data_IF_075784699757
#
_entry.id   IF_075784699757
#
_cell.length_a   1.000
_cell.length_b   1.000
_cell.length_c   1.000
_cell.angle_alpha   90.00
_cell.angle_beta   90.00
_cell.angle_gamma   90.00
#
_symmetry.space_group_name_H-M   'P 1'
#
loop_
_entity.id
_entity.type
_entity.pdbx_description
1 polymer ?
#
# COMPACT_ATOMS: atom_id res chain seq x y z
N UNK A 1 15.54 2.51 2.11
CA UNK A 1 14.17 2.61 3.12
C UNK A 1 12.71 3.04 2.84
N UNK A 2 12.37 4.25 2.13
CA UNK A 2 11.09 4.54 1.47
C UNK A 2 11.06 3.69 0.46
N UNK A 3 11.86 3.63 -0.71
CA UNK A 3 11.16 2.94 -1.26
C UNK A 3 11.07 1.12 -1.22
N UNK A 4 11.76 0.07 0.16
CA UNK A 4 12.05 -0.73 0.28
C UNK A 4 10.38 -1.28 1.19
N UNK A 5 10.33 -0.26 2.34
CA UNK A 5 9.70 -0.44 2.99
C UNK A 5 7.82 0.70 2.95
N UNK A 6 7.79 1.57 2.81
CA UNK A 6 6.55 2.52 1.80
C UNK A 6 6.28 1.79 0.31
N UNK A 7 6.71 1.28 -0.35
CA UNK A 7 6.45 1.16 -1.55
C UNK A 7 5.88 -0.25 -1.81
N UNK A 8 6.34 -0.54 -0.86
CA UNK A 8 6.55 -2.58 -0.63
C UNK A 8 4.76 -2.86 0.10
N UNK A 9 4.83 -1.37 0.93
CA UNK A 9 3.56 -1.94 1.89
C UNK A 9 2.10 -2.00 1.18
N UNK A 10 1.47 -1.29 0.17
CA UNK A 10 0.44 -1.57 -0.50
C UNK A 10 0.44 -3.20 -1.01
N UNK A 11 1.71 -3.47 -1.44
CA UNK A 11 2.10 -4.82 -2.16
C UNK A 11 1.52 -5.80 -1.17
N UNK A 12 2.11 -5.85 0.44
CA UNK A 12 2.02 -6.73 1.31
C UNK A 12 0.74 -6.90 1.99
N UNK A 13 -0.47 -5.75 1.33
CA UNK A 13 -1.67 -5.24 1.87
C UNK A 13 -2.59 -6.36 0.38
N UNK A 14 -2.16 -6.07 -0.48
CA UNK A 14 -3.13 -6.75 -1.29
C UNK A 14 -3.73 -8.13 -1.67
N UNK A 15 -1.93 -8.45 -1.56
CA UNK A 15 -2.14 -10.28 -2.09
C UNK A 15 -3.22 -10.88 -0.96
N UNK A 16 -3.36 -10.53 0.16
CA UNK A 16 -3.97 -11.13 1.34
C UNK A 16 -5.80 -10.63 0.79
N UNK A 17 -5.64 -9.74 0.63
CA UNK A 17 -6.93 -9.16 0.63
C UNK A 17 -7.48 -9.27 -0.83
N UNK A 18 -6.66 -10.08 -1.88
CA UNK A 18 -7.44 -10.50 -3.08
C UNK A 18 -7.68 -11.92 -2.61
N UNK A 19 -7.16 -12.81 -1.81
CA UNK A 19 -7.03 -14.53 -0.84
C UNK A 19 -8.38 -14.42 -0.26
N UNK A 20 -8.36 -13.46 0.48
CA UNK A 20 -9.60 -13.78 1.00
C UNK A 20 -11.14 -13.52 1.07
N UNK A 21 -11.17 -12.49 -0.26
CA UNK A 21 -12.22 -12.14 -0.79
C UNK A 21 -12.52 -13.36 -1.97
N UNK A 22 -11.83 -14.27 -2.89
CA UNK A 22 -12.08 -15.23 -3.14
C UNK A 22 -12.24 -16.57 -2.22
N UNK A 23 -11.42 -16.15 -1.13
CA UNK A 23 -12.00 -17.65 -0.26
C UNK A 23 -13.23 -17.25 0.65
N UNK A 24 -13.78 -16.25 0.93
CA UNK A 24 -15.18 -15.88 1.37
C UNK A 24 -16.00 -16.17 0.28
N UNK A 25 -15.53 -16.26 -1.08
CA UNK A 25 -16.50 -16.40 -2.14
C UNK A 25 -17.44 -14.70 -2.72
N UNK A 26 -16.54 -13.81 -2.30
CA UNK A 26 -17.22 -12.45 -2.75
C UNK A 26 -16.42 -12.31 -4.30
N UNK A 27 -15.69 -13.03 -4.33
CA UNK A 27 -15.05 -12.87 -5.81
C UNK A 27 -15.12 -14.34 -6.57
N UNK A 28 -15.47 -14.25 -8.02
CA UNK A 28 -15.77 -15.68 -8.11
C UNK A 28 -13.91 -16.05 -9.19
N UNK A 29 -13.76 -17.70 -9.25
CA UNK A 29 -12.93 -17.86 -10.15
C UNK A 29 -12.39 -17.49 -11.63
N UNK A 30 -13.52 -17.35 -11.73
CA UNK A 30 -13.50 -16.73 -13.43
C UNK A 30 -13.13 -15.03 -13.21
N UNK A 31 -13.19 -14.49 -12.33
CA UNK A 31 -12.24 -13.15 -12.10
C UNK A 31 -11.13 -12.81 -11.23
N UNK A 32 -10.25 -14.19 -11.28
CA UNK A 32 -8.85 -13.99 -10.94
C UNK A 32 -7.76 -12.79 -10.82
N UNK A 33 -7.85 -13.08 -11.96
CA UNK A 33 -6.68 -11.72 -13.12
C UNK A 33 -7.03 -10.65 -12.93
N UNK A 34 -8.54 -10.21 -13.94
CA UNK A 34 -8.79 -9.05 -13.69
C UNK A 34 -9.09 -8.53 -12.08
N UNK A 35 -9.57 -9.07 -11.24
CA UNK A 35 -9.60 -8.60 -9.91
C UNK A 35 -7.97 -8.47 -8.90
N UNK A 36 -6.76 -8.94 -9.28
CA UNK A 36 -6.12 -8.70 -8.88
C UNK A 36 -4.96 -7.37 -9.43
N UNK A 37 -5.21 -7.00 -10.99
CA UNK A 37 -4.50 -6.01 -11.51
C UNK A 37 -6.41 -4.94 -11.24
N UNK A 38 -7.14 -5.03 -10.52
CA UNK A 38 -7.70 -4.47 -10.12
C UNK A 38 -7.50 -3.59 -8.51
N UNK A 39 -7.15 -4.48 -7.88
CA UNK A 39 -6.20 -4.14 -6.82
C UNK A 39 -5.29 -3.85 -6.76
N UNK A 40 -4.09 -4.16 -7.49
CA UNK A 40 -2.95 -3.23 -7.91
C UNK A 40 -2.73 -1.89 -8.09
N UNK A 41 -3.91 -1.71 -9.19
CA UNK A 41 -4.05 -0.70 -9.79
C UNK A 41 -4.98 0.44 -8.65
N UNK A 42 -5.57 -0.51 -7.79
CA UNK A 42 -6.53 0.93 -6.83
C UNK A 42 -5.47 0.83 -5.54
N UNK A 43 -4.26 0.04 -5.65
CA UNK A 43 -3.42 0.08 -3.88
C UNK A 43 -2.23 0.82 -4.20
N UNK A 44 -1.77 0.76 -5.59
CA UNK A 44 -0.12 0.61 -6.56
C UNK A 44 0.22 1.48 -6.88
N UNK A 45 -0.84 1.93 -7.86
CA UNK A 45 -0.85 2.90 -9.30
C UNK A 45 -0.14 2.28 -10.21
N UNK A 46 -0.41 1.13 -10.11
CA UNK A 46 0.05 0.25 -10.99
C UNK A 46 -0.63 -0.76 -12.10
N UNK A 47 -0.10 -0.66 -13.72
CA UNK A 47 -0.84 -1.40 -14.22
C UNK A 47 -0.44 -2.52 -14.87
N UNK A 48 -1.05 -3.53 -15.96
CA UNK A 48 -0.17 -5.03 -16.68
C UNK A 48 0.75 -3.69 -17.86
N UNK A 49 1.49 -4.13 -18.49
CA UNK A 49 2.41 -3.61 -19.34
C UNK A 49 2.27 -4.05 -20.76
N UNK A 50 0.77 -4.85 -20.97
CA UNK A 50 0.68 -5.49 -21.79
C UNK A 50 -1.13 -5.99 -21.54
N UNK A 51 -1.83 -6.43 -21.99
CA UNK A 51 -3.57 -6.52 -21.80
C UNK A 51 -3.19 -7.96 -21.51
N UNK A 52 -4.26 -8.14 -19.93
CA UNK A 52 -4.20 -9.42 -19.20
C UNK A 52 -5.36 -10.25 -19.66
N UNK A 53 -6.01 -11.41 -19.23
CA UNK A 53 -6.64 -12.35 -19.54
C UNK A 53 -6.86 -13.02 -18.67
N UNK A 54 -7.83 -13.64 -18.36
CA UNK A 54 -8.34 -14.61 -17.39
C UNK A 54 -7.95 -15.67 -17.62
N UNK A 55 -7.27 -16.27 -18.87
CA UNK A 55 -6.57 -17.52 -19.43
C UNK A 55 -4.93 -17.06 -18.43
N UNK A 56 -4.67 -16.06 -17.90
CA UNK A 56 -3.73 -15.45 -17.48
C UNK A 56 -4.09 -16.08 -16.00
N UNK A 57 -3.01 -16.42 -15.03
CA UNK A 57 -2.99 -16.11 -13.70
C UNK A 57 -1.67 -15.59 -12.88
N UNK A 58 -1.22 -14.12 -13.17
CA UNK A 58 -0.36 -13.36 -12.37
C UNK A 58 -0.20 -13.57 -11.23
N UNK A 59 -1.39 -13.72 -10.26
CA UNK A 59 -1.08 -13.77 -8.90
C UNK A 59 -0.70 -15.17 -8.51
N UNK A 60 -0.32 -16.17 -9.40
CA UNK A 60 0.61 -17.41 -9.13
C UNK A 60 2.05 -17.26 -9.38
N UNK A 61 2.48 -16.18 -9.99
CA UNK A 61 4.11 -15.45 -10.14
C UNK A 61 4.40 -14.87 -9.34
N UNK A 62 3.51 -15.07 -7.75
CA UNK A 62 4.08 -14.50 -6.62
C UNK A 62 4.13 -15.85 -5.81
N UNK A 63 5.34 -16.61 -5.05
CA UNK A 63 5.50 -17.98 -4.54
C UNK A 63 4.95 -18.03 -4.00
N UNK A 64 4.36 -17.26 -2.82
CA UNK A 64 3.22 -16.83 -1.61
C UNK A 64 2.12 -17.48 -2.13
N UNK A 65 1.76 -17.41 -3.11
CA UNK A 65 0.02 -17.54 -3.96
C UNK A 65 0.69 -19.39 -3.86
N UNK A 66 1.31 -19.43 -4.68
CA UNK A 66 1.36 -21.03 -4.92
C UNK A 66 1.94 -22.04 -3.71
N UNK A 67 2.65 -21.22 -3.24
CA UNK A 67 3.46 -22.12 -1.47
C UNK A 67 1.67 -22.19 -0.91
N UNK A 68 0.70 -21.69 -0.54
CA UNK A 68 0.10 -21.51 0.47
C UNK A 68 0.25 -20.46 1.33
N UNK A 69 1.03 -19.29 1.31
CA UNK A 69 1.59 -18.71 2.79
C UNK A 69 0.72 -17.89 2.88
N UNK A 70 0.17 -17.36 3.97
CA UNK A 70 -0.17 -16.27 4.26
C UNK A 70 0.53 -15.11 4.48
N UNK A 71 0.32 -14.05 3.54
CA UNK A 71 1.22 -12.66 2.94
C UNK A 71 0.94 -11.86 4.04
N UNK A 72 -0.56 -11.79 4.80
CA UNK A 72 -0.53 -10.59 5.81
C UNK A 72 0.59 -10.52 6.88
N UNK A 73 1.35 -11.66 7.27
CA UNK A 73 2.54 -11.21 8.39
C UNK A 73 3.23 -10.06 7.91
N UNK A 74 3.50 -10.18 6.41
CA UNK A 74 4.60 -8.86 5.81
C UNK A 74 3.87 -7.44 6.26
N UNK A 75 2.62 -7.45 6.31
CA UNK A 75 2.64 -6.02 6.30
C UNK A 75 2.26 -5.93 7.75
N UNK A 76 2.02 -6.33 8.78
CA UNK A 76 1.47 -6.74 10.24
C UNK A 76 3.20 -6.48 10.36
N UNK A 77 3.93 -7.04 9.98
CA UNK A 77 5.49 -6.66 10.00
C UNK A 77 6.49 -5.37 10.16
N UNK A 78 5.77 -4.74 9.28
CA UNK A 78 6.21 -3.66 8.90
C UNK A 78 5.88 -2.69 10.07
N UNK A 79 4.68 -2.65 9.96
CA UNK A 79 4.17 -1.94 11.09
C UNK A 79 4.33 -2.47 12.39
N UNK A 80 4.32 -3.22 12.81
CA UNK A 80 5.23 -3.87 14.16
C UNK A 80 6.68 -3.71 14.42
N UNK A 81 7.35 -3.69 13.34
CA UNK A 81 9.03 -3.20 13.14
C UNK A 81 9.24 -2.07 13.38
N UNK A 82 8.44 -0.86 13.40
CA UNK A 82 8.70 0.23 13.51
C UNK A 82 8.02 0.42 14.95
N UNK A 83 7.16 0.28 15.26
CA UNK A 83 6.70 0.03 16.74
C UNK A 83 7.68 -0.54 17.64
N UNK A 84 8.41 -1.36 17.64
CA UNK A 84 9.38 -2.25 18.36
C UNK A 84 10.89 -1.55 18.03
N UNK A 85 11.11 -1.15 16.88
CA UNK A 85 12.05 0.22 16.65
C UNK A 85 11.56 1.17 17.59
N UNK A 86 10.82 1.97 17.49
CA UNK A 86 10.91 3.35 19.10
C UNK A 86 10.90 2.62 19.81
N UNK A 87 9.74 1.59 20.98
CA UNK A 87 10.38 1.21 22.35
C UNK A 87 11.95 0.90 22.30
N UNK A 88 12.51 0.43 21.31
CA UNK A 88 13.78 -0.17 21.59
C UNK A 88 14.92 1.11 21.54
N UNK A 89 14.75 2.07 20.81
CA UNK A 89 15.06 3.06 21.07
C UNK A 89 14.75 4.26 22.28
N UNK A 90 13.54 3.97 22.78
CA UNK A 90 13.28 4.54 24.02
C UNK A 90 14.13 3.98 25.33
N UNK A 91 14.51 2.59 24.84
CA UNK A 91 14.79 1.87 25.87
C UNK A 91 16.71 1.90 26.00
N UNK A 92 17.07 2.62 25.01
CA UNK A 92 18.40 2.96 24.23
C UNK A 92 18.85 4.53 25.13
N UNK A 93 17.33 5.03 25.34
CA UNK A 93 17.63 6.54 25.62
C UNK A 93 18.80 7.40 24.68
N UNK A 94 17.89 7.09 23.28
CA UNK A 94 18.08 7.82 22.29
C UNK A 94 17.34 9.22 22.47
N UNK A 95 17.97 10.31 21.75
CA UNK A 95 17.32 11.72 21.72
C UNK A 95 17.03 11.90 20.54
N UNK A 96 16.50 12.55 19.39
CA UNK A 96 16.40 13.23 18.57
C UNK A 96 15.39 12.45 17.42
N UNK A 97 15.60 12.35 16.27
CA UNK A 97 14.89 12.02 15.73
C UNK A 97 14.97 10.19 15.28
N UNK A 98 13.75 9.63 14.92
CA UNK A 98 13.75 7.83 15.05
C UNK A 98 14.75 7.49 14.30
N UNK A 99 14.56 7.86 12.73
CA UNK A 99 15.27 7.25 11.75
C UNK A 99 17.38 6.93 12.27
N UNK A 100 17.64 8.50 13.10
CA UNK A 100 18.81 8.09 13.57
C UNK A 100 19.36 7.17 14.63
N UNK A 101 18.49 6.62 15.14
CA UNK A 101 18.59 5.41 16.41
C UNK A 101 19.61 4.25 16.20
N UNK A 102 20.41 4.29 16.31
CA UNK A 102 21.18 3.00 16.60
C UNK A 102 21.04 2.14 18.62
N UNK A 103 20.72 1.29 18.24
CA UNK A 103 20.48 0.34 19.12
C UNK A 103 21.74 -0.51 19.68
N UNK A 104 22.51 -0.61 18.98
CA UNK A 104 23.99 -0.98 19.23
C UNK A 104 24.75 -0.91 20.12
N UNK A 105 25.09 -1.97 21.16
CA UNK A 105 25.58 -2.08 22.79
C UNK A 105 24.65 -1.33 23.61
N UNK A 106 23.45 -1.15 23.06
CA UNK A 106 22.90 -1.13 24.45
C UNK A 106 21.97 -2.21 25.05
N UNK A 107 22.28 -2.53 26.49
CA UNK A 107 22.36 -3.73 27.21
C UNK A 107 20.57 -3.54 27.74
N UNK A 108 19.82 -2.59 27.64
CA UNK A 108 18.81 -2.26 28.18
C UNK A 108 17.77 -2.04 27.05
N UNK A 109 17.63 -2.03 25.55
CA UNK A 109 17.33 -1.97 24.44
C UNK A 109 17.08 -4.10 24.31
N UNK A 110 18.48 -4.94 24.63
CA UNK A 110 18.38 -5.69 24.40
C UNK A 110 17.67 -6.76 25.70
N UNK A 111 17.42 -6.08 26.61
CA UNK A 111 16.72 -6.82 27.64
C UNK A 111 15.49 -6.48 27.65
N UNK A 112 14.72 -5.86 26.67
CA UNK A 112 13.38 -5.13 26.65
C UNK A 112 13.10 -6.60 25.29
N UNK A 113 13.96 -6.43 24.35
CA UNK A 113 13.65 -7.41 22.69
C UNK A 113 14.17 -9.07 23.76
N UNK A 114 15.01 -9.54 24.56
CA UNK A 114 14.82 -10.51 25.21
C UNK A 114 13.57 -11.19 26.05
N UNK A 115 13.26 -9.84 26.54
CA UNK A 115 11.83 -10.32 27.55
C UNK A 115 10.92 -10.53 26.68
N UNK A 116 10.51 -9.84 25.31
CA UNK A 116 9.76 -9.70 25.05
C UNK A 116 9.57 -11.20 23.72
N UNK A 117 10.94 -11.87 23.12
CA UNK A 117 11.15 -12.99 22.52
C UNK A 117 10.85 -13.75 23.25
N UNK A 118 10.92 -14.23 24.56
CA UNK A 118 11.19 -15.55 26.00
C UNK A 118 9.85 -15.43 25.51
N UNK A 119 8.69 -14.88 25.60
CA UNK A 119 6.90 -15.13 25.65
C UNK A 119 6.53 -16.03 24.38
N UNK A 120 7.61 -15.92 23.44
CA UNK A 120 6.65 -16.87 22.30
C UNK A 120 5.64 -16.71 22.06
N UNK A 121 5.00 -17.68 21.67
CA UNK A 121 3.18 -18.00 21.92
C UNK A 121 2.68 -18.33 22.96
N UNK A 122 3.03 -18.23 24.41
CA UNK A 122 2.67 -18.51 25.51
C UNK A 122 2.05 -17.49 25.93
N UNK A 123 2.12 -16.14 25.73
CA UNK A 123 0.92 -14.67 25.68
C UNK A 123 0.70 -14.41 24.92
N UNK A 124 -0.66 -13.54 24.52
CA UNK A 124 -1.80 -12.78 23.52
C UNK A 124 -0.20 -11.95 22.98
N UNK A 125 -0.43 -11.79 21.74
CA UNK A 125 0.26 -10.91 20.74
C UNK A 125 0.00 -9.45 21.34
N UNK A 126 -1.29 -9.05 22.05
CA UNK A 126 -1.42 -7.90 22.42
C UNK A 126 -0.98 -7.19 23.78
N UNK A 127 -0.89 -8.53 24.84
CA UNK A 127 0.04 -8.57 25.87
C UNK A 127 1.35 -8.38 25.57
N UNK A 128 2.15 -9.05 24.62
CA UNK A 128 3.68 -8.71 24.16
C UNK A 128 3.47 -7.48 23.95
N UNK A 129 2.55 -6.58 23.09
CA UNK A 129 2.94 -5.02 22.69
C UNK A 129 3.00 -4.44 23.77
N UNK A 130 1.95 -4.76 24.46
CA UNK A 130 1.49 -4.07 26.16
C UNK A 130 2.81 -3.74 26.77
N UNK A 131 3.59 -5.15 26.81
CA UNK A 131 4.58 -4.92 27.44
C UNK A 131 5.93 -4.61 26.73
N UNK A 132 5.84 -4.72 25.63
CA UNK A 132 6.95 -3.95 24.77
C UNK A 132 7.39 -2.59 24.39
N UNK A 133 5.70 -2.15 24.53
CA UNK A 133 5.79 -0.41 24.45
C UNK A 133 5.56 0.43 25.78
N UNK A 134 5.87 -0.75 27.32
CA UNK A 134 5.71 -0.69 28.40
C UNK A 134 4.67 0.44 29.21
N UNK A 135 3.45 -0.80 28.64
CA UNK A 135 2.06 -0.28 28.94
C UNK A 135 1.35 0.89 27.97
N UNK A 136 2.32 1.56 27.14
CA UNK A 136 1.43 2.52 26.23
C UNK A 136 0.28 2.27 25.58
N UNK A 137 0.66 0.91 24.99
CA UNK A 137 -0.93 0.40 24.25
C UNK A 137 -0.42 -1.05 23.94
N UNK A 138 -1.66 -1.72 23.71
CA UNK A 138 -1.88 -3.00 23.72
C UNK A 138 -1.91 -3.52 21.82
N UNK A 139 -2.35 -2.18 21.05
CA UNK A 139 -2.66 -2.96 20.04
C UNK A 139 -1.21 -1.97 18.69
N UNK A 140 -1.57 -2.71 17.58
CA UNK A 140 -0.65 -2.41 16.19
C UNK A 140 -0.90 -0.69 15.99
N UNK A 141 0.19 -0.27 15.94
CA UNK A 141 0.04 1.77 15.42
C UNK A 141 0.88 1.83 14.64
N UNK A 142 0.42 2.70 13.78
CA UNK A 142 1.24 3.35 12.35
C UNK A 142 2.37 4.05 13.26
N UNK A 143 1.92 5.14 13.90
CA UNK A 143 2.67 6.31 14.54
C UNK A 143 4.40 6.42 13.91
N UNK A 144 4.21 4.87 14.50
CA UNK A 144 6.26 4.85 14.95
C UNK A 144 7.03 5.06 12.96
N UNK A 145 6.07 4.11 12.71
CA UNK A 145 6.34 4.04 11.07
C UNK A 145 5.87 5.80 10.61
N UNK A 146 5.27 6.47 10.89
CA UNK A 146 4.77 7.83 9.87
C UNK A 146 6.14 9.28 10.82
N UNK A 147 6.29 8.26 12.08
CA UNK A 147 7.51 9.61 12.77
C UNK A 147 9.03 9.38 12.52
N UNK A 148 9.28 8.26 11.52
CA UNK A 148 10.60 7.55 11.14
C UNK A 148 10.53 8.41 10.17
N UNK A 149 9.44 8.59 8.86
CA UNK A 149 9.86 8.98 7.70
C UNK A 149 8.94 10.17 7.72
N UNK A 150 9.13 10.79 8.73
CA UNK A 150 8.24 12.55 8.38
C UNK A 150 9.23 13.11 8.25
N UNK A 151 11.18 13.43 8.18
CA UNK A 151 11.31 14.22 7.11
C UNK A 151 11.33 14.28 5.60
N UNK A 152 11.13 12.83 5.01
CA UNK A 152 11.52 12.90 3.86
C UNK A 152 9.96 12.74 3.30
N UNK A 153 9.17 12.40 4.21
CA UNK A 153 7.32 13.02 3.78
C UNK A 153 7.07 14.74 3.39
N UNK A 154 7.80 15.62 4.53
CA UNK A 154 8.01 16.52 4.53
C UNK A 154 8.41 17.49 3.17
N UNK A 155 9.82 16.67 2.99
CA UNK A 155 10.42 16.99 1.67
C UNK A 155 9.73 16.69 0.41
N UNK A 156 9.44 15.58 0.58
CA UNK A 156 7.97 15.08 -0.53
C UNK A 156 7.28 16.36 -1.17
N UNK A 157 6.35 16.53 0.02
CA UNK A 157 5.55 17.37 0.33
C UNK A 157 6.08 18.44 -0.68
N UNK A 158 7.08 19.35 -0.26
CA UNK A 158 7.46 20.32 -0.78
C UNK A 158 7.94 20.16 -2.17
N UNK A 159 8.20 19.16 -2.58
CA UNK A 159 8.78 18.34 -4.23
C UNK A 159 7.80 18.55 -4.71
N UNK A 160 6.56 18.27 -4.41
CA UNK A 160 5.07 17.66 -4.89
C UNK A 160 4.34 19.11 -5.12
N UNK A 161 4.87 20.23 -4.72
CA UNK A 161 3.82 21.00 -4.46
C UNK A 161 3.18 21.71 -5.80
N UNK A 162 3.98 21.68 -6.66
CA UNK A 162 3.36 21.88 -7.98
C UNK A 162 3.37 20.93 -8.91
N UNK A 163 2.77 19.95 -8.39
CA UNK A 163 2.37 18.58 -8.96
C UNK A 163 1.12 18.52 -8.71
N UNK A 164 0.25 18.92 -10.07
CA UNK A 164 -0.93 19.00 -10.46
C UNK A 164 -2.09 17.94 -9.84
N UNK A 165 -1.51 16.90 -10.02
CA UNK A 165 -2.18 15.56 -9.39
C UNK A 165 -1.12 14.73 -8.80
N UNK A 166 -1.24 14.50 -7.42
CA UNK A 166 -0.60 13.47 -6.17
C UNK A 166 -1.20 12.18 -6.25
N UNK A 167 -1.07 11.35 -6.75
CA UNK A 167 -2.29 9.96 -6.79
C UNK A 167 -2.03 9.87 -7.96
N UNK A 168 -3.33 8.59 -8.14
CA UNK A 168 -3.88 8.11 -9.33
C UNK A 168 -5.16 7.92 -9.18
N UNK A 169 -6.33 7.71 -10.48
CA UNK A 169 -7.36 7.99 -10.59
C UNK A 169 -7.87 6.36 -10.50
N UNK A 170 -8.63 5.59 -9.92
CA UNK A 170 -9.28 4.52 -9.39
C UNK A 170 -10.68 4.54 -10.20
N UNK A 171 -11.17 4.97 -10.74
CA UNK A 171 -12.76 5.00 -10.81
C UNK A 171 -12.45 3.80 -12.31
N UNK A 172 -13.62 3.16 -12.62
CA UNK A 172 -14.14 1.92 -13.30
C UNK A 172 -13.82 2.31 -14.87
N UNK A 173 -14.46 3.68 -15.26
CA UNK A 173 -13.65 4.41 -16.13
C UNK A 173 -12.62 4.82 -16.78
N UNK A 174 -11.60 4.87 -15.66
CA UNK A 174 -10.03 5.77 -15.80
C UNK A 174 -9.11 4.67 -15.95
N UNK A 175 -9.69 3.46 -15.83
CA UNK A 175 -9.15 2.17 -15.93
C UNK A 175 -9.09 2.51 -17.98
N UNK A 176 -9.67 2.82 -18.26
CA UNK A 176 -9.90 2.75 -20.09
C UNK A 176 -9.03 4.08 -20.31
N UNK A 177 -8.67 5.46 -19.15
CA UNK A 177 -7.72 6.51 -19.96
C UNK A 177 -6.47 5.09 -20.18
N UNK A 178 -5.75 4.27 -19.14
CA UNK A 178 -4.88 3.82 -19.34
C UNK A 178 -5.05 2.40 -20.05
N UNK A 179 -6.22 1.90 -20.40
CA UNK A 179 -6.59 0.82 -21.51
C UNK A 179 -5.58 1.58 -22.67
N UNK A 180 -5.31 2.38 -23.68
CA UNK A 180 -4.98 3.37 -24.62
C UNK A 180 -3.44 2.79 -25.42
N UNK A 181 -2.70 1.80 -24.41
CA UNK A 181 -1.83 1.28 -24.56
C UNK A 181 -2.34 -0.22 -25.44
N UNK A 182 -3.45 -0.62 -25.24
CA UNK A 182 -3.79 -1.80 -25.67
C UNK A 182 -4.26 -1.93 -26.92
N UNK A 183 -4.75 -0.50 -27.85
CA UNK A 183 -5.25 -0.22 -29.26
C UNK A 183 -4.20 -0.05 -30.19
N UNK A 184 -2.91 -0.32 -30.05
CA UNK A 184 -2.88 0.06 -31.20
C UNK A 184 -2.48 -0.69 -32.50
N UNK A 185 -4.12 -0.64 -32.75
CA UNK A 185 -4.53 -1.66 -34.07
C UNK A 185 -5.98 -1.24 -34.99
N UNK A 186 -5.42 0.10 -35.33
CA UNK A 186 -6.19 0.34 -36.57
C UNK A 186 -7.36 0.04 -35.99
N UNK A 187 -8.07 1.67 -35.50
CA UNK A 187 -9.93 1.98 -35.60
C UNK A 187 -9.67 3.02 -36.61
N UNK A 188 -10.45 2.70 -37.73
CA UNK A 188 -10.50 3.60 -39.08
C UNK A 188 -11.81 4.20 -38.14
N UNK A 189 -11.49 5.77 -38.15
CA UNK A 189 -12.77 6.60 -37.53
C UNK A 189 -13.54 7.19 -39.16
N UNK A 190 -14.74 6.72 -38.69
CA UNK A 190 -15.64 7.00 -39.99
C UNK A 190 -16.36 8.25 -39.93
N UNK A 191 -15.85 9.27 -40.50
CA UNK A 191 -16.30 10.69 -40.10
C UNK A 191 -17.75 10.78 -40.87
N UNK A 192 -18.85 10.36 -39.88
CA UNK A 192 -20.41 11.53 -40.44
C UNK A 192 -20.25 12.39 -39.97
N UNK A 193 -19.63 13.59 -40.48
CA UNK A 193 -20.49 14.56 -40.41
C UNK A 193 -21.68 15.60 -40.42
N UNK A 194 -22.94 14.98 -39.24
CA UNK A 194 -24.06 14.95 -39.00
C UNK A 194 -23.89 16.81 -38.81
N UNK A 195 -24.02 17.77 -39.45
CA UNK A 195 -24.27 19.14 -39.28
C UNK A 195 -25.51 19.26 -38.27
N UNK A 196 -25.41 19.77 -37.42
CA UNK A 196 -26.58 20.42 -36.60
C UNK A 196 -26.49 21.88 -36.28
N UNK A 197 -26.38 22.83 -36.96
CA UNK A 197 -27.13 24.38 -36.60
C UNK A 197 -28.24 24.25 -35.68
N UNK A 198 -28.30 25.07 -34.94
CA UNK A 198 -28.63 26.63 -34.76
C UNK A 198 -29.10 27.09 -33.25
N UNK A 199 -29.06 27.78 -32.62
CA UNK A 199 -28.17 28.75 -32.98
C UNK A 199 -28.10 29.78 -31.74
N UNK A 200 -27.12 31.04 -31.71
CA UNK A 200 -26.58 31.84 -30.94
C UNK A 200 -27.99 32.60 -30.28
N UNK A 201 -28.09 32.65 -29.00
CA UNK A 201 -29.24 34.07 -28.62
C UNK A 201 -28.46 34.25 -27.01
N UNK A 202 -28.42 35.38 -27.20
CA UNK A 202 -27.98 36.03 -25.62
C UNK A 202 -28.45 35.76 -24.44
N UNK A 203 -27.93 35.56 -22.80
CA UNK A 203 -28.35 36.34 -22.30
C UNK A 203 -27.32 36.67 -21.08
N UNK A 204 -26.55 37.85 -20.77
CA UNK A 204 -25.76 37.90 -19.60
C UNK A 204 -26.20 38.29 -18.22
N UNK A 205 -25.23 38.36 -16.99
CA UNK A 205 -25.40 38.36 -16.03
C UNK A 205 -25.53 37.47 -14.99
N UNK A 206 -25.46 36.77 -13.65
CA UNK A 206 -25.08 37.88 -12.93
C UNK A 206 -23.86 37.51 -11.90
N UNK A 207 -22.56 38.20 -11.53
CA UNK A 207 -21.56 37.91 -10.13
C UNK A 207 -21.62 36.57 -9.90
#
# INVERSE_FOLDING_TARGET
MALDKIAYLPFAYVVDQWRWRLFSEEWKVEEMNSRWWDLRMRHQGIIPPISRSENDFDPAAKYHVVADMPYIRYFVSLILQFQLHESLCQAAGHFGPLHTCDIYRSREAGRLLSEILSMGSSRSWSEIIHVMTKGRTDKLDSRPLLEYFQPLAMWLSVQNRDEKIVGWATNNEDSALFASWAQGGSAKFSSNLGMLLIPFAAMTKLL
#
